data_IF_532808710653
#
_entry.id   IF_532808710653
#
_cell.length_a   1.000
_cell.length_b   1.000
_cell.length_c   1.000
_cell.angle_alpha   90.00
_cell.angle_beta   90.00
_cell.angle_gamma   90.00
#
_symmetry.space_group_name_H-M   'P 1'
#
loop_
_entity.id
_entity.type
_entity.pdbx_description
1 polymer ?
#
# COMPACT_ATOMS: atom_id res chain seq x y z
N UNK A 1 -20.98 18.04 7.55
CA UNK A 1 -21.42 17.13 8.58
C UNK A 1 -21.17 17.05 9.95
N UNK A 2 -21.16 16.63 11.18
CA UNK A 2 -21.00 16.31 12.27
C UNK A 2 -20.03 15.34 11.83
N UNK A 3 -18.63 15.41 12.92
CA UNK A 3 -17.95 14.82 13.23
C UNK A 3 -18.38 13.07 13.86
N UNK A 4 -17.95 12.09 13.24
CA UNK A 4 -18.14 10.75 13.47
C UNK A 4 -17.15 10.74 15.08
N UNK A 5 -18.06 9.66 15.89
CA UNK A 5 -17.23 9.35 16.68
C UNK A 5 -15.55 8.90 16.40
N UNK A 6 -15.79 7.72 15.21
CA UNK A 6 -14.30 7.66 14.90
C UNK A 6 -13.31 8.68 14.39
N UNK A 7 -13.58 9.41 13.51
CA UNK A 7 -13.06 11.24 13.46
C UNK A 7 -12.93 11.53 15.10
N UNK A 8 -12.93 11.34 15.77
CA UNK A 8 -12.98 11.91 16.98
C UNK A 8 -11.78 10.42 17.85
N UNK A 9 -11.78 9.55 17.64
CA UNK A 9 -10.83 8.65 17.98
C UNK A 9 -9.97 9.32 17.05
N UNK A 10 -9.36 8.71 15.79
CA UNK A 10 -8.41 9.49 15.20
C UNK A 10 -7.85 10.69 15.49
N UNK A 11 -8.36 11.74 15.84
CA UNK A 11 -7.67 13.02 16.00
C UNK A 11 -7.18 13.38 17.65
N UNK A 12 -7.69 12.14 18.62
CA UNK A 12 -7.13 12.00 19.67
C UNK A 12 -5.96 11.48 19.71
N UNK A 13 -5.48 10.33 18.91
CA UNK A 13 -4.18 9.78 18.65
C UNK A 13 -3.36 10.39 17.32
N UNK A 14 -3.79 11.61 16.49
CA UNK A 14 -2.72 11.67 15.97
C UNK A 14 -2.78 13.70 15.69
N UNK A 15 -3.59 13.71 16.09
CA UNK A 15 -3.89 15.22 16.11
C UNK A 15 -4.20 16.33 17.38
N UNK A 16 -4.05 15.62 18.60
CA UNK A 16 -3.64 16.43 20.25
C UNK A 16 -2.38 16.13 19.97
N UNK A 17 -1.74 17.39 20.76
CA UNK A 17 -0.54 17.46 21.69
C UNK A 17 -0.22 16.84 22.54
N UNK A 18 1.00 15.49 22.86
CA UNK A 18 1.15 15.40 23.96
C UNK A 18 0.95 14.97 25.02
N UNK A 19 1.00 16.09 25.40
CA UNK A 19 0.57 16.70 27.30
C UNK A 19 -0.74 16.90 26.99
N UNK A 20 -1.81 17.15 26.46
CA UNK A 20 -3.02 17.21 26.58
C UNK A 20 -3.77 16.12 26.54
N UNK A 21 -3.31 14.83 26.01
CA UNK A 21 -3.45 13.57 25.39
C UNK A 21 -4.13 13.00 26.57
N UNK A 22 -3.98 12.52 27.42
CA UNK A 22 -4.50 12.05 28.76
C UNK A 22 -5.71 12.45 29.36
N UNK A 23 -5.34 14.09 29.56
CA UNK A 23 -7.00 14.39 30.28
C UNK A 23 -7.94 14.65 29.14
N UNK A 24 -7.76 14.85 27.83
CA UNK A 24 -8.85 14.69 26.97
C UNK A 24 -9.20 13.34 26.71
N UNK A 25 -8.11 12.14 26.66
CA UNK A 25 -8.46 10.60 26.55
C UNK A 25 -9.42 10.42 27.75
N UNK A 26 -9.41 10.62 28.90
CA UNK A 26 -10.09 10.72 30.34
C UNK A 26 -11.68 10.91 30.04
N UNK A 27 -11.28 12.21 29.31
CA UNK A 27 -13.05 13.13 29.18
C UNK A 27 -13.62 12.73 27.96
N UNK A 28 -13.12 12.18 27.30
CA UNK A 28 -13.60 11.15 25.62
C UNK A 28 -14.21 9.95 26.22
N UNK A 29 -13.46 8.87 26.88
CA UNK A 29 -13.42 7.77 27.29
C UNK A 29 -15.35 7.64 27.90
N UNK A 30 -15.22 8.78 28.96
CA UNK A 30 -16.47 8.85 29.89
C UNK A 30 -17.61 8.84 29.00
N UNK A 31 -17.89 9.45 27.79
CA UNK A 31 -18.86 9.13 26.45
C UNK A 31 -18.75 8.53 25.81
N UNK A 32 -18.03 7.84 25.33
CA UNK A 32 -17.33 7.07 23.88
C UNK A 32 -18.06 5.91 24.33
N UNK A 33 -18.73 5.05 23.55
CA UNK A 33 -19.08 3.96 23.03
C UNK A 33 -18.30 3.12 23.20
N UNK A 34 -18.49 1.97 24.18
CA UNK A 34 -17.88 1.03 24.42
C UNK A 34 -16.59 0.20 23.54
N UNK A 35 -17.30 0.00 22.53
CA UNK A 35 -16.27 -0.23 21.06
C UNK A 35 -15.23 0.53 20.87
N UNK A 36 -15.45 1.77 20.97
CA UNK A 36 -14.74 2.65 20.15
C UNK A 36 -13.29 2.81 21.71
N UNK A 37 -13.93 2.34 22.93
CA UNK A 37 -12.94 2.72 24.11
C UNK A 37 -12.13 1.90 23.44
N UNK A 38 -12.93 0.19 23.32
CA UNK A 38 -12.01 -0.81 22.86
C UNK A 38 -10.60 -0.93 21.79
N UNK A 39 -11.19 -0.36 21.02
CA UNK A 39 -10.56 0.30 19.73
C UNK A 39 -9.32 1.27 20.25
N UNK A 40 -9.46 2.54 21.15
CA UNK A 40 -8.96 2.87 21.52
C UNK A 40 -7.60 2.49 22.36
N UNK A 41 -8.09 1.62 23.11
CA UNK A 41 -7.13 0.44 24.22
C UNK A 41 -6.17 -0.35 22.96
N UNK A 42 -6.46 -0.76 21.89
CA UNK A 42 -5.33 -1.64 20.91
C UNK A 42 -4.98 -0.20 19.85
N UNK A 43 -4.97 0.91 20.27
CA UNK A 43 -4.28 1.69 19.29
C UNK A 43 -3.16 2.41 20.24
N UNK A 44 -3.45 2.52 21.23
CA UNK A 44 -2.82 3.19 22.46
C UNK A 44 -1.64 2.01 22.79
N UNK A 45 -2.12 0.51 22.65
CA UNK A 45 -0.96 -0.20 22.48
C UNK A 45 -0.10 -0.89 21.76
N UNK A 46 -0.70 0.28 20.11
CA UNK A 46 0.14 -0.42 18.73
C UNK A 46 1.30 0.58 18.47
N UNK A 47 1.15 0.33 17.06
CA UNK A 47 2.03 1.35 16.23
C UNK A 47 1.83 2.85 15.96
N UNK A 48 0.62 2.94 16.08
CA UNK A 48 -0.45 4.56 16.16
C UNK A 48 0.50 5.52 16.83
N UNK A 49 0.26 5.77 17.97
CA UNK A 49 1.36 6.19 18.75
C UNK A 49 2.86 7.09 18.16
N UNK A 50 3.53 6.23 18.01
CA UNK A 50 4.33 6.54 17.39
C UNK A 50 4.86 7.31 15.84
N UNK A 51 3.28 7.65 15.34
CA UNK A 51 3.71 8.80 14.57
C UNK A 51 2.85 10.07 15.06
N UNK A 52 2.53 10.65 15.89
CA UNK A 52 2.37 11.55 16.74
C UNK A 52 2.88 11.18 18.45
N UNK A 53 2.03 10.91 18.79
CA UNK A 53 2.34 10.93 20.52
C UNK A 53 3.34 10.86 21.39
N UNK A 54 4.07 9.81 21.07
CA UNK A 54 5.45 9.54 20.94
C UNK A 54 6.71 9.70 20.39
N UNK A 55 6.38 10.52 19.24
CA UNK A 55 7.52 11.15 18.55
C UNK A 55 8.32 11.79 18.95
N UNK A 56 9.51 11.69 19.55
CA UNK A 56 10.61 12.62 20.23
C UNK A 56 10.97 13.46 19.11
N UNK A 57 11.49 12.95 17.72
CA UNK A 57 11.75 13.96 17.13
C UNK A 57 10.72 15.23 16.60
N UNK A 58 9.82 14.96 16.83
CA UNK A 58 8.63 15.81 16.68
C UNK A 58 8.58 16.76 18.04
N UNK A 59 8.29 15.91 19.00
CA UNK A 59 7.74 16.74 20.60
C UNK A 59 8.98 16.42 21.66
N UNK A 60 10.08 15.85 21.25
CA UNK A 60 11.58 16.12 21.93
C UNK A 60 10.47 15.55 23.18
N UNK A 61 11.21 16.25 24.54
CA UNK A 61 10.85 15.93 25.86
C UNK A 61 9.55 16.00 26.39
N UNK A 62 8.74 16.20 25.68
CA UNK A 62 7.12 16.34 25.62
C UNK A 62 6.39 15.46 24.61
N UNK A 63 7.19 14.24 24.09
CA UNK A 63 6.47 13.20 23.40
C UNK A 63 6.10 12.43 25.05
N UNK A 64 4.76 11.51 24.96
CA UNK A 64 4.97 10.75 25.65
C UNK A 64 5.41 9.43 26.04
N UNK A 65 5.94 9.04 27.14
CA UNK A 65 6.26 7.76 27.15
C UNK A 65 5.55 6.70 27.06
N UNK A 66 5.85 5.40 26.62
CA UNK A 66 5.38 3.98 26.68
C UNK A 66 4.57 3.87 28.25
N UNK A 67 4.76 3.76 29.21
CA UNK A 67 4.57 4.16 30.42
C UNK A 67 3.20 4.00 30.53
N UNK A 68 3.53 6.04 30.30
CA UNK A 68 1.91 6.47 30.31
C UNK A 68 1.02 6.14 29.28
N UNK A 69 1.47 5.82 28.43
CA UNK A 69 0.21 4.99 27.86
C UNK A 69 -0.27 3.37 28.15
N UNK A 70 1.16 2.94 28.64
CA UNK A 70 0.56 1.48 29.04
C UNK A 70 -0.72 1.52 30.49
N UNK A 71 -0.44 2.83 31.20
CA UNK A 71 -0.98 2.94 32.32
C UNK A 71 -2.60 3.54 31.74
N UNK A 72 -2.75 4.32 31.26
CA UNK A 72 -4.11 4.78 30.06
C UNK A 72 -4.53 3.91 29.83
N UNK A 73 -3.98 2.84 28.70
CA UNK A 73 -4.59 1.45 28.08
C UNK A 73 -4.96 0.27 29.47
N UNK A 74 -4.54 0.86 30.35
CA UNK A 74 -4.92 -0.48 31.85
C UNK A 74 -6.06 0.27 32.45
N UNK A 75 -5.84 1.38 32.70
CA UNK A 75 -7.57 2.36 33.03
C UNK A 75 -8.57 2.02 32.45
N UNK A 76 -8.40 2.52 30.94
CA UNK A 76 -9.48 2.09 29.86
C UNK A 76 -10.02 0.57 29.63
N UNK A 77 -9.16 -0.34 30.18
CA UNK A 77 -9.27 -2.09 30.21
C UNK A 77 -9.87 -2.23 31.11
N UNK A 78 -10.09 -1.28 32.78
CA UNK A 78 -10.89 -1.17 33.87
C UNK A 78 -12.23 -0.60 33.79
N UNK A 79 -12.11 0.33 32.91
CA UNK A 79 -13.31 1.04 32.38
C UNK A 79 -14.10 -0.01 31.67
N UNK A 80 -13.85 -0.50 30.67
CA UNK A 80 -14.53 -1.30 29.99
C UNK A 80 -15.29 -2.61 31.17
N UNK A 81 -14.41 -3.07 32.25
CA UNK A 81 -14.55 -4.21 32.95
C UNK A 81 -16.09 -3.57 33.55
N UNK A 82 -15.85 -2.26 34.57
CA UNK A 82 -16.72 -1.59 34.91
C UNK A 82 -18.28 -1.73 34.80
N UNK A 83 -18.02 -1.52 33.04
CA UNK A 83 -19.09 -1.47 32.45
C UNK A 83 -19.79 -2.90 31.56
N UNK A 84 -19.22 -3.88 31.97
CA UNK A 84 -19.26 -5.11 32.05
C UNK A 84 -19.48 -5.98 30.83
N UNK A 85 -18.25 -5.24 30.20
CA UNK A 85 -17.58 -5.62 28.58
C UNK A 85 -16.58 -6.31 28.85
N UNK A 86 -16.76 -7.70 29.34
CA UNK A 86 -15.49 -8.43 29.65
C UNK A 86 -14.75 -9.11 27.59
N UNK A 87 -16.26 -9.12 26.96
CA UNK A 87 -15.83 -9.91 25.70
C UNK A 87 -14.59 -8.76 24.99
N UNK A 88 -15.16 -7.27 24.96
CA UNK A 88 -13.95 -6.43 24.37
C UNK A 88 -12.87 -6.50 24.96
N UNK A 89 -12.91 -6.34 26.58
CA UNK A 89 -11.60 -6.29 27.06
C UNK A 89 -10.24 -7.68 26.66
N UNK A 90 -11.17 -9.24 26.22
CA UNK A 90 -10.30 -10.27 26.04
C UNK A 90 -9.94 -9.92 24.57
N UNK A 91 -10.95 -9.52 23.71
CA UNK A 91 -10.58 -9.08 22.52
C UNK A 91 -9.46 -8.68 21.90
N UNK A 92 -9.41 -6.84 22.94
CA UNK A 92 -8.12 -6.02 23.08
C UNK A 92 -6.88 -6.59 23.67
N UNK A 93 -7.36 -7.09 24.82
CA UNK A 93 -6.10 -7.74 24.96
C UNK A 93 -5.36 -9.20 24.17
N UNK A 94 -6.33 -9.56 23.17
CA UNK A 94 -5.45 -10.80 22.58
C UNK A 94 -4.98 -10.25 21.28
N UNK A 95 -5.37 -8.36 20.53
CA UNK A 95 -5.03 -8.05 19.49
C UNK A 95 -3.74 -7.28 20.00
N UNK A 96 -3.44 -6.49 21.33
CA UNK A 96 -1.96 -6.16 21.84
C UNK A 96 -1.38 -7.39 21.84
N UNK A 97 -1.80 -8.63 22.53
CA UNK A 97 -0.57 -10.02 22.44
C UNK A 97 -0.19 -9.64 20.93
N UNK A 98 -0.88 -10.03 20.16
CA UNK A 98 -0.62 -10.14 18.73
C UNK A 98 0.39 -9.24 17.92
N UNK A 99 -0.21 -7.88 18.93
CA UNK A 99 0.81 -6.85 18.37
C UNK A 99 2.23 -6.58 19.07
N UNK A 100 2.62 -7.18 19.79
CA UNK A 100 3.45 -7.06 20.64
C UNK A 100 4.55 -8.01 19.56
N UNK A 101 4.37 -8.95 19.20
CA UNK A 101 4.69 -10.47 18.48
C UNK A 101 4.97 -10.12 17.38
N UNK A 102 4.37 -8.80 16.43
CA UNK A 102 3.96 -8.91 14.86
C UNK A 102 5.70 -7.86 14.59
N UNK A 103 5.95 -8.75 13.41
CA UNK A 103 7.50 -8.24 13.05
C UNK A 103 6.98 -7.22 11.76
N UNK A 104 5.82 -6.95 11.24
CA UNK A 104 5.47 -5.88 10.57
C UNK A 104 5.29 -4.44 11.60
N UNK A 105 5.41 -4.61 12.75
CA UNK A 105 5.07 -3.54 14.26
C UNK A 105 6.59 -3.86 14.00
N UNK A 106 7.39 -4.65 14.24
CA UNK A 106 8.90 -4.21 14.39
C UNK A 106 9.88 -3.63 13.09
N UNK A 107 9.46 -3.82 11.98
CA UNK A 107 10.05 -3.37 10.66
C UNK A 107 9.15 -1.71 10.46
N UNK A 108 7.88 -1.51 11.31
CA UNK A 108 7.66 -0.50 11.26
C UNK A 108 8.83 0.01 12.35
N UNK A 109 9.05 0.42 13.60
CA UNK A 109 9.86 0.78 14.04
C UNK A 109 11.55 0.99 13.80
N UNK A 110 11.54 -0.08 13.14
CA UNK A 110 13.31 0.06 12.53
C UNK A 110 13.31 1.39 11.43
N UNK A 111 11.91 1.34 11.02
CA UNK A 111 12.28 2.77 9.51
C UNK A 111 11.77 3.39 10.53
N UNK A 112 10.86 3.99 11.56
CA UNK A 112 10.89 5.24 12.36
C UNK A 112 11.73 5.70 13.33
N UNK A 113 13.27 4.50 13.48
CA UNK A 113 14.55 4.79 14.27
C UNK A 113 15.15 5.24 13.19
N UNK A 114 15.07 4.69 11.94
CA UNK A 114 16.10 5.10 10.68
C UNK A 114 16.71 3.96 10.69
N UNK A 115 16.75 3.07 11.28
CA UNK A 115 17.22 1.76 11.24
C UNK A 115 17.32 0.87 9.79
N UNK A 116 16.24 1.08 9.24
CA UNK A 116 15.61 1.06 7.98
C UNK A 116 15.25 1.97 6.81
N UNK A 117 15.28 1.90 5.86
CA UNK A 117 14.37 2.83 5.08
C UNK A 117 13.38 2.54 3.85
N UNK A 118 12.29 1.51 4.44
CA UNK A 118 11.03 0.59 4.23
C UNK A 118 10.03 1.05 5.09
N UNK A 119 9.13 1.60 4.04
CA UNK A 119 7.52 1.38 4.53
C UNK A 119 6.95 0.26 3.80
N UNK A 120 5.34 -0.29 4.61
CA UNK A 120 4.69 -0.52 4.18
C UNK A 120 3.20 -0.18 4.55
N UNK A 121 2.39 -1.67 3.61
CA UNK A 121 1.06 -1.03 3.35
C UNK A 121 0.21 -2.36 2.66
N UNK A 122 -1.00 -1.83 3.01
CA UNK A 122 -2.34 -3.20 3.11
C UNK A 122 -2.37 -3.06 1.35
N UNK A 123 -2.25 -3.99 0.98
CA UNK A 123 -2.79 -4.39 -0.69
C UNK A 123 -3.89 -5.39 -0.22
N UNK A 124 -5.24 -4.23 0.28
CA UNK A 124 -6.23 -4.64 0.45
C UNK A 124 -7.22 -3.55 0.38
N UNK A 125 -8.85 -3.18 -0.35
CA UNK A 125 -9.12 -2.38 0.32
C UNK A 125 -9.89 -2.29 1.54
N UNK A 126 -9.81 -3.25 2.41
CA UNK A 126 -10.57 -3.06 3.48
C UNK A 126 -9.55 -3.73 4.60
N UNK A 127 -9.86 -3.62 5.63
CA UNK A 127 -9.24 -3.64 7.09
C UNK A 127 -8.01 -2.99 7.76
N UNK A 128 -7.72 -1.64 6.88
CA UNK A 128 -6.52 -0.83 6.58
C UNK A 128 -5.96 -0.84 8.03
N UNK A 129 -7.32 0.15 9.00
CA UNK A 129 -7.20 0.27 10.83
C UNK A 129 -6.25 -0.99 11.39
N UNK A 130 -6.62 -2.30 10.87
CA UNK A 130 -5.83 -3.42 11.00
C UNK A 130 -4.22 -3.40 11.23
N UNK A 131 -3.92 -2.87 9.93
CA UNK A 131 -3.19 -3.08 9.39
C UNK A 131 -2.25 -1.64 9.92
N UNK A 132 -3.10 -0.35 9.98
CA UNK A 132 -2.14 0.53 10.56
C UNK A 132 -1.80 0.53 11.83
N UNK A 133 -2.64 -0.55 12.72
CA UNK A 133 -2.05 -0.73 14.31
C UNK A 133 -0.48 -1.74 13.87
N UNK A 134 -0.22 -1.88 13.17
CA UNK A 134 1.26 -3.03 12.71
C UNK A 134 1.96 -1.36 11.83
N UNK A 135 1.36 -0.46 11.78
CA UNK A 135 2.27 0.61 10.59
C UNK A 135 2.05 0.73 9.41
N UNK A 136 1.17 0.16 9.07
CA UNK A 136 0.78 0.13 7.76
C UNK A 136 0.42 1.62 7.28
N UNK A 137 1.32 2.61 5.97
CA UNK A 137 1.24 4.09 5.88
C UNK A 137 0.78 3.81 4.27
N UNK A 138 0.12 2.80 4.05
CA UNK A 138 -0.61 3.38 2.01
C UNK A 138 -1.37 2.09 1.96
N UNK A 139 -2.32 2.34 1.26
CA UNK A 139 -3.26 1.18 0.68
C UNK A 139 -2.65 1.01 -0.46
N UNK A 140 -3.39 -0.07 -1.78
CA UNK A 140 -3.18 -0.27 -2.44
C UNK A 140 -4.64 -1.07 -2.89
N UNK A 141 -5.48 -0.48 -3.62
CA UNK A 141 -6.21 -0.71 -4.23
C UNK A 141 -6.42 -1.30 -5.71
N UNK A 142 -7.65 -1.93 -5.93
CA UNK A 142 -7.88 -2.69 -7.55
C UNK A 142 -9.26 -2.65 -7.72
N UNK A 143 -9.81 -3.04 -8.97
CA UNK A 143 -11.35 -3.12 -9.11
C UNK A 143 -11.76 -4.40 -8.28
N UNK A 144 -11.55 -5.46 -8.60
CA UNK A 144 -10.98 -6.86 -7.54
C UNK A 144 -11.40 -6.56 -5.94
N UNK A 145 -10.54 -6.10 -5.54
CA UNK A 145 -10.09 -5.63 -3.97
C UNK A 145 -11.63 -4.92 -4.05
N UNK A 146 -11.96 -3.80 -4.53
CA UNK A 146 -13.05 -2.84 -4.39
C UNK A 146 -14.74 -3.98 -4.35
N UNK A 147 -14.48 -4.95 -4.84
CA UNK A 147 -15.84 -5.71 -5.31
C UNK A 147 -15.57 -6.81 -4.18
N UNK A 148 -14.26 -7.32 -3.43
CA UNK A 148 -14.66 -7.86 -2.41
C UNK A 148 -14.43 -7.31 -0.89
N UNK A 149 -13.92 -5.77 -0.97
CA UNK A 149 -14.44 -4.86 0.41
C UNK A 149 -16.43 -4.81 0.29
N UNK A 150 -16.83 -4.86 -0.83
CA UNK A 150 -18.31 -4.52 -0.45
C UNK A 150 -19.15 -6.22 -0.26
N UNK A 151 -18.62 -6.96 -0.37
CA UNK A 151 -19.06 -8.43 0.22
C UNK A 151 -18.97 -8.62 1.78
N UNK A 152 -17.48 -8.05 1.99
CA UNK A 152 -17.14 -8.21 3.02
C UNK A 152 -18.09 -7.42 4.23
N UNK A 153 -18.50 -6.26 3.67
CA UNK A 153 -19.16 -5.03 4.61
C UNK A 153 -20.63 -4.53 3.70
N UNK A 154 -21.83 -5.79 3.29
CA UNK A 154 -22.87 -5.30 2.49
C UNK A 154 -23.77 -4.35 2.95
N UNK A 155 -24.18 -4.97 4.53
CA UNK A 155 -24.89 -3.71 5.39
C UNK A 155 -24.36 -2.08 5.25
N UNK A 156 -22.74 -2.23 5.32
CA UNK A 156 -22.60 -0.51 4.48
C UNK A 156 -22.43 -0.04 3.37
N UNK A 157 -21.88 -0.93 2.46
CA UNK A 157 -21.78 -0.68 1.01
C UNK A 157 -23.00 -0.62 -0.11
N UNK A 158 -23.68 -1.58 0.70
CA UNK A 158 -25.08 -1.30 -0.55
C UNK A 158 -26.20 -0.06 -0.14
N UNK A 159 -26.17 0.18 0.71
CA UNK A 159 -27.32 1.75 0.84
C UNK A 159 -26.08 2.86 -0.09
N UNK A 160 -25.21 2.22 0.55
CA UNK A 160 -24.04 3.53 -0.04
C UNK A 160 -24.26 3.20 -1.73
N UNK A 161 -24.22 2.14 -2.59
CA UNK A 161 -24.72 2.00 -4.16
C UNK A 161 -25.50 2.39 -4.25
N UNK A 162 -26.84 2.37 -3.30
CA UNK A 162 -28.31 2.67 -3.70
C UNK A 162 -28.56 4.41 -3.69
N UNK A 163 -27.97 4.66 -2.67
CA UNK A 163 -27.63 6.28 -2.61
C UNK A 163 -26.73 6.87 -3.98
N UNK A 164 -25.84 6.34 -4.96
CA UNK A 164 -25.13 6.78 -5.55
C UNK A 164 -26.03 6.41 -6.96
N UNK A 165 -26.68 5.26 -7.00
CA UNK A 165 -28.07 5.20 -8.08
C UNK A 165 -28.47 6.69 -8.24
N UNK A 166 -29.49 6.46 -7.40
CA UNK A 166 -30.26 7.57 -7.02
C UNK A 166 -30.16 9.38 -7.17
N UNK A 167 -28.81 9.52 -6.82
CA UNK A 167 -28.14 10.85 -7.02
C UNK A 167 -27.97 10.95 -8.75
N UNK A 168 -27.71 10.18 -8.83
CA UNK A 168 -26.66 9.68 -10.69
C UNK A 168 -27.60 8.96 -11.48
N UNK A 169 -28.76 9.16 -11.51
CA UNK A 169 -29.72 8.60 -12.43
C UNK A 169 -28.97 8.34 -13.67
N UNK A 170 -28.35 9.06 -14.63
CA UNK A 170 -28.07 9.03 -16.04
C UNK A 170 -26.85 8.77 -15.73
N UNK A 171 -25.54 8.12 -14.78
CA UNK A 171 -24.72 7.29 -15.18
C UNK A 171 -24.40 6.34 -15.45
N UNK A 172 -23.81 6.23 -16.52
CA UNK A 172 -23.48 4.53 -17.22
C UNK A 172 -23.24 3.86 -15.93
N UNK A 173 -23.47 2.17 -16.16
CA UNK A 173 -22.83 1.26 -15.36
C UNK A 173 -21.27 1.61 -14.48
N UNK A 174 -20.69 1.62 -15.91
CA UNK A 174 -18.82 2.03 -15.22
C UNK A 174 -18.60 3.41 -14.36
N UNK A 175 -19.28 4.57 -15.16
CA UNK A 175 -19.35 5.34 -14.31
C UNK A 175 -20.14 5.39 -12.90
N UNK A 176 -21.14 4.73 -12.42
CA UNK A 176 -21.57 3.79 -11.54
C UNK A 176 -20.32 3.37 -9.99
N UNK A 177 -19.94 2.42 -11.44
CA UNK A 177 -18.29 1.77 -10.88
C UNK A 177 -17.62 2.37 -10.06
N UNK A 178 -17.04 3.20 -11.34
CA UNK A 178 -15.94 4.23 -10.73
C UNK A 178 -16.73 5.41 -9.46
N UNK A 179 -17.78 5.92 -8.98
CA UNK A 179 -18.34 6.53 -8.46
C UNK A 179 -17.94 5.52 -7.23
N UNK A 180 -18.68 4.29 -6.97
CA UNK A 180 -18.39 3.24 -5.55
C UNK A 180 -17.46 3.46 -5.68
N UNK A 181 -16.12 2.96 -6.29
CA UNK A 181 -14.48 2.93 -6.56
C UNK A 181 -14.56 4.14 -5.38
N UNK A 182 -14.80 5.50 -5.96
CA UNK A 182 -14.52 6.89 -5.23
C UNK A 182 -14.67 6.35 -3.38
N UNK A 183 -16.02 5.98 -3.15
CA UNK A 183 -16.30 5.78 -2.07
C UNK A 183 -15.39 4.83 -1.36
N UNK A 184 -15.18 3.96 -1.42
CA UNK A 184 -13.88 2.94 -0.84
C UNK A 184 -12.72 3.82 -0.60
N UNK A 185 -12.25 4.53 -1.68
CA UNK A 185 -11.15 5.22 -1.55
C UNK A 185 -11.23 6.26 -0.79
N UNK A 186 -12.11 6.85 -0.48
CA UNK A 186 -12.19 8.12 0.18
C UNK A 186 -12.51 7.42 1.72
N UNK A 187 -13.08 6.15 2.32
CA UNK A 187 -12.73 5.78 3.29
C UNK A 187 -11.69 5.36 4.12
N UNK A 188 -10.77 4.73 2.90
CA UNK A 188 -9.22 4.46 3.50
C UNK A 188 -8.39 5.58 2.70
N UNK A 189 -8.81 6.86 2.31
CA UNK A 189 -8.32 7.90 2.36
C UNK A 189 -8.25 8.82 3.48
N UNK A 190 -9.18 9.15 4.14
CA UNK A 190 -9.61 8.93 5.18
C UNK A 190 -9.05 8.76 6.24
N UNK A 191 -8.97 7.35 6.64
CA UNK A 191 -7.91 7.11 7.78
C UNK A 191 -6.85 7.00 7.88
N UNK A 192 -5.84 7.18 6.51
CA UNK A 192 -4.48 8.05 6.34
C UNK A 192 -4.32 9.09 6.29
N UNK A 193 -5.47 10.16 6.02
CA UNK A 193 -5.52 11.59 6.12
C UNK A 193 -4.64 12.09 7.74
N UNK A 194 -4.54 11.27 8.51
CA UNK A 194 -3.85 12.02 9.47
C UNK A 194 -2.46 12.28 9.35
N UNK A 195 -1.73 10.65 9.36
CA UNK A 195 -0.82 10.08 8.67
C UNK A 195 -0.41 11.20 7.59
N UNK A 196 -0.49 11.40 6.58
CA UNK A 196 -0.50 12.25 4.98
C UNK A 196 -0.06 13.97 5.50
N UNK A 197 -1.09 14.40 6.50
CA UNK A 197 -0.98 15.93 7.22
C UNK A 197 0.21 15.39 8.25
N UNK A 198 0.59 14.34 9.25
CA UNK A 198 1.71 14.82 9.77
C UNK A 198 3.19 15.00 9.18
N UNK A 199 3.05 14.15 7.87
CA UNK A 199 4.54 13.65 7.21
C UNK A 199 3.75 14.35 6.35
N UNK A 200 3.47 15.99 6.16
CA UNK A 200 3.30 16.99 4.62
C UNK A 200 3.39 16.40 3.26
N UNK A 201 2.46 15.26 3.19
CA UNK A 201 2.40 14.34 2.38
C UNK A 201 3.38 13.31 1.35
N UNK A 202 4.62 12.81 2.45
CA UNK A 202 5.62 12.04 2.06
C UNK A 202 4.87 10.52 2.18
N UNK A 203 4.20 10.30 2.78
CA UNK A 203 3.38 8.77 3.10
C UNK A 203 2.05 9.37 3.36
N UNK A 204 1.44 7.97 3.90
CA UNK A 204 0.05 8.16 4.01
C UNK A 204 -1.05 7.81 2.50
N UNK A 205 -1.22 7.19 1.49
CA UNK A 205 -1.24 7.43 0.28
C UNK A 205 -2.19 6.15 0.37
N UNK A 206 -3.21 6.93 -0.84
CA UNK A 206 -4.03 4.98 -1.75
C UNK A 206 -3.89 5.28 -2.86
N UNK A 207 -3.39 4.15 -2.77
CA UNK A 207 -3.66 3.20 -5.04
C UNK A 207 -4.86 3.65 -5.05
N UNK A 208 -5.45 4.23 -5.80
CA UNK A 208 -6.72 3.68 -7.13
C UNK A 208 -6.27 3.57 -8.59
N UNK A 209 -7.21 2.37 -8.83
CA UNK A 209 -6.77 1.78 -9.78
C UNK A 209 -7.72 2.96 -11.34
N UNK A 210 -7.25 2.86 -12.04
CA UNK A 210 -8.01 3.10 -13.22
C UNK A 210 -8.54 2.25 -14.53
N UNK A 211 -9.88 2.15 -15.20
CA UNK A 211 -10.02 1.27 -15.48
C UNK A 211 -9.43 0.18 -16.39
N UNK A 212 -8.93 -1.16 -15.94
CA UNK A 212 -8.31 -1.94 -16.75
C UNK A 212 -8.70 -2.13 -18.19
N UNK A 213 -9.66 -1.95 -18.66
CA UNK A 213 -10.04 -1.61 -20.37
C UNK A 213 -10.06 -0.72 -21.28
N UNK A 214 -8.91 0.32 -20.33
CA UNK A 214 -8.27 1.13 -20.65
C UNK A 214 -6.61 1.21 -21.00
N UNK A 215 -6.28 0.49 -20.76
CA UNK A 215 -5.21 -0.23 -20.55
C UNK A 215 -4.04 0.95 -22.00
N UNK A 216 -4.80 0.40 -22.87
CA UNK A 216 -4.07 1.14 -24.25
C UNK A 216 -4.47 2.31 -24.73
N UNK A 217 -5.61 3.01 -23.91
CA UNK A 217 -5.89 4.50 -24.30
C UNK A 217 -5.34 5.44 -23.52
N UNK A 218 -4.41 5.84 -23.49
CA UNK A 218 -3.30 7.39 -22.85
C UNK A 218 -4.40 8.39 -22.88
N UNK A 219 -5.23 8.91 -23.38
CA UNK A 219 -6.07 9.86 -23.25
C UNK A 219 -7.55 9.70 -22.36
N UNK A 220 -8.01 8.50 -22.47
CA UNK A 220 -8.59 7.47 -21.81
C UNK A 220 -8.45 7.65 -20.06
N UNK A 221 -7.53 7.23 -19.61
CA UNK A 221 -6.74 6.90 -18.97
C UNK A 221 -6.22 8.27 -18.07
N UNK A 222 -5.95 9.53 -18.54
CA UNK A 222 -5.81 10.74 -18.24
C UNK A 222 -7.17 11.33 -18.11
N UNK A 223 -8.19 11.51 -18.53
CA UNK A 223 -9.15 11.99 -18.44
C UNK A 223 -9.87 10.83 -17.15
N UNK A 224 -9.87 9.96 -17.35
CA UNK A 224 -10.46 9.53 -15.65
C UNK A 224 -9.82 9.82 -14.94
N UNK A 225 -8.50 9.83 -14.63
CA UNK A 225 -7.38 10.62 -13.24
C UNK A 225 -8.23 12.00 -13.31
N UNK A 226 -8.17 12.84 -14.70
CA UNK A 226 -8.16 14.15 -13.75
C UNK A 226 -10.31 14.06 -13.27
N UNK A 227 -11.14 13.30 -13.33
CA UNK A 227 -12.36 13.16 -13.10
C UNK A 227 -12.40 12.66 -11.85
N UNK A 228 -11.70 11.63 -11.68
CA UNK A 228 -12.10 11.19 -10.18
C UNK A 228 -11.05 11.88 -8.84
N UNK A 229 -9.73 12.62 -9.65
CA UNK A 229 -9.12 13.29 -9.10
C UNK A 229 -9.91 14.68 -8.47
N UNK A 230 -11.04 15.39 -9.26
CA UNK A 230 -11.20 16.30 -9.06
C UNK A 230 -13.06 15.59 -7.74
N UNK A 231 -13.09 14.95 -7.71
CA UNK A 231 -14.19 14.33 -7.45
C UNK A 231 -13.97 13.67 -5.72
N UNK A 232 -12.58 13.70 -5.21
CA UNK A 232 -11.73 13.16 -4.57
C UNK A 232 -11.42 14.14 -3.41
N UNK A 233 -10.72 15.53 -4.44
CA UNK A 233 -10.65 16.66 -4.36
C UNK A 233 -11.66 17.23 -3.03
N UNK A 234 -13.28 17.41 -3.85
CA UNK A 234 -14.38 17.97 -2.89
C UNK A 234 -14.34 16.69 -1.86
N UNK A 235 -14.36 15.76 -1.73
CA UNK A 235 -14.99 15.34 -0.65
C UNK A 235 -14.09 14.85 0.24
N UNK A 236 -12.52 15.16 -0.11
CA UNK A 236 -11.38 15.46 0.98
C UNK A 236 -11.36 16.71 1.51
N UNK A 237 -11.99 17.52 0.91
CA UNK A 237 -11.51 19.09 1.35
C UNK A 237 -10.34 19.96 0.57
N UNK A 238 -9.65 19.39 -0.11
CA UNK A 238 -8.51 19.73 -0.81
C UNK A 238 -7.16 18.74 -1.58
N UNK A 239 -6.46 18.84 -2.00
CA UNK A 239 -5.24 17.58 -1.98
C UNK A 239 -5.82 16.62 -2.06
N UNK A 240 -6.12 15.72 -2.56
CA UNK A 240 -6.45 14.34 -2.19
C UNK A 240 -4.97 13.63 -2.00
N UNK A 241 -4.82 12.63 -0.96
CA UNK A 241 -3.49 11.77 -0.04
C UNK A 241 -3.73 10.34 -1.34
N UNK A 242 -4.23 10.62 -2.63
CA UNK A 242 -4.38 9.14 -3.46
C UNK A 242 -3.33 9.62 -5.14
N UNK A 243 -3.22 8.01 -4.91
CA UNK A 243 -2.41 8.18 -6.46
C UNK A 243 -2.95 7.20 -7.30
N UNK A 244 -2.98 7.15 -8.58
CA UNK A 244 -3.46 7.16 -9.85
C UNK A 244 -2.56 5.60 -10.25
N UNK A 245 -2.83 4.79 -10.62
CA UNK A 245 -2.50 3.25 -10.67
C UNK A 245 -2.70 3.31 -12.62
N UNK A 246 -1.60 3.79 -13.33
CA UNK A 246 -1.25 3.40 -14.30
C UNK A 246 -0.43 2.22 -14.47
N UNK A 247 -0.91 1.06 -15.81
CA UNK A 247 -0.25 -0.07 -16.56
C UNK A 247 1.08 0.32 -16.90
N UNK A 248 2.03 -0.42 -16.99
CA UNK A 248 3.30 -0.33 -17.48
C UNK A 248 2.75 -0.72 -18.96
N UNK A 249 2.44 0.06 -19.52
CA UNK A 249 2.23 0.05 -21.30
C UNK A 249 2.60 0.95 -22.07
N UNK A 250 2.78 0.80 -23.39
CA UNK A 250 2.93 2.10 -24.73
C UNK A 250 2.17 3.14 -23.89
N UNK A 251 0.87 2.81 -23.60
CA UNK A 251 0.24 4.04 -23.86
C UNK A 251 -0.10 4.70 -22.34
N UNK A 252 0.26 4.07 -20.99
CA UNK A 252 0.21 3.99 -20.08
C UNK A 252 1.79 5.00 -19.65
N UNK A 253 3.01 4.82 -20.33
CA UNK A 253 4.11 5.87 -20.18
C UNK A 253 3.38 7.22 -20.74
N UNK A 254 2.18 7.53 -21.93
CA UNK A 254 2.17 8.54 -21.82
C UNK A 254 1.31 9.67 -21.23
N UNK A 255 -0.16 8.31 -21.04
CA UNK A 255 -0.71 8.79 -19.26
C UNK A 255 0.47 9.16 -18.05
N UNK A 256 1.27 8.64 -17.96
CA UNK A 256 1.88 8.90 -17.25
C UNK A 256 2.73 10.05 -16.85
N UNK A 257 3.16 10.21 -17.92
CA UNK A 257 3.39 12.07 -18.47
C UNK A 257 2.45 13.17 -18.44
N UNK A 258 1.53 12.82 -18.96
CA UNK A 258 0.29 13.94 -18.79
C UNK A 258 -0.27 14.20 -17.12
N UNK A 259 -0.82 12.84 -16.54
CA UNK A 259 -0.82 12.98 -15.29
C UNK A 259 0.24 13.50 -14.00
N UNK A 260 1.23 13.13 -13.97
CA UNK A 260 2.36 13.62 -13.36
C UNK A 260 2.58 15.05 -13.48
N UNK A 261 2.62 15.97 -14.71
CA UNK A 261 2.66 16.63 -14.63
C UNK A 261 1.73 17.83 -14.48
N UNK A 262 0.66 17.37 -14.12
CA UNK A 262 -1.06 17.90 -13.34
C UNK A 262 -0.36 18.27 -12.08
N UNK A 263 0.50 17.48 -11.28
CA UNK A 263 0.83 17.66 -10.03
C UNK A 263 -0.26 16.55 -9.39
N UNK A 264 -0.71 14.90 -9.73
CA UNK A 264 -1.29 13.67 -9.33
C UNK A 264 0.00 12.70 -9.55
N UNK A 265 0.06 12.03 -8.57
CA UNK A 265 1.01 11.14 -7.85
C UNK A 265 0.54 9.63 -9.29
N UNK A 266 1.31 8.95 -9.54
CA UNK A 266 1.05 7.55 -10.21
C UNK A 266 1.51 6.41 -9.08
N UNK A 267 1.02 5.26 -9.57
CA UNK A 267 1.79 4.26 -9.36
C UNK A 267 1.58 3.15 -10.63
N UNK A 268 2.76 3.16 -10.53
CA UNK A 268 2.74 2.40 -12.14
C UNK A 268 3.13 0.73 -11.79
N UNK A 269 1.91 0.25 -11.76
CA UNK A 269 1.78 -1.39 -11.88
C UNK A 269 1.60 -1.79 -13.43
N UNK A 270 1.00 -3.31 -12.81
CA UNK A 270 1.74 -4.21 -14.13
C UNK A 270 3.02 -4.46 -14.41
N UNK A 271 3.62 -4.32 -14.14
CA UNK A 271 5.53 -3.71 -13.97
C UNK A 271 5.83 -5.13 -13.61
N UNK A 272 7.09 -5.17 -14.51
CA UNK A 272 7.44 -6.43 -13.83
C UNK A 272 8.74 -6.26 -14.81
N UNK A 273 9.49 -5.97 -15.06
CA UNK A 273 10.77 -5.60 -16.63
C UNK A 273 11.57 -4.48 -16.10
N UNK A 274 12.60 -4.66 -15.87
CA UNK A 274 13.69 -3.45 -15.71
C UNK A 274 13.68 -2.48 -16.77
N UNK A 275 13.70 -2.72 -17.83
CA UNK A 275 13.07 -1.69 -19.01
C UNK A 275 11.78 -0.94 -18.89
N UNK A 276 10.82 -1.41 -18.19
CA UNK A 276 9.56 -0.87 -17.71
C UNK A 276 10.35 0.09 -16.94
N UNK A 277 10.86 -0.40 -15.50
CA UNK A 277 10.80 0.30 -14.36
C UNK A 277 11.95 1.82 -14.84
N UNK A 278 12.75 1.33 -15.73
CA UNK A 278 14.11 2.69 -16.53
C UNK A 278 12.84 3.57 -16.97
N UNK A 279 11.97 2.98 -18.32
CA UNK A 279 11.24 4.30 -18.73
C UNK A 279 10.25 5.05 -18.36
N UNK A 280 9.72 4.22 -17.15
CA UNK A 280 8.70 4.97 -16.10
C UNK A 280 9.45 6.11 -15.51
N UNK A 281 10.72 5.85 -14.69
CA UNK A 281 11.45 6.43 -13.56
C UNK A 281 11.59 7.63 -14.37
N UNK A 282 12.41 7.49 -15.71
CA UNK A 282 12.72 7.96 -16.66
C UNK A 282 11.83 9.30 -16.32
N UNK A 283 10.77 8.90 -17.06
CA UNK A 283 9.27 9.80 -17.28
C UNK A 283 9.12 10.67 -16.04
N UNK A 284 8.98 10.05 -14.97
CA UNK A 284 8.40 10.53 -13.84
C UNK A 284 9.76 11.40 -13.34
N UNK A 285 10.67 11.47 -13.32
CA UNK A 285 12.11 12.08 -12.98
C UNK A 285 11.83 13.58 -13.87
N UNK A 286 11.78 13.34 -15.07
CA UNK A 286 11.92 14.65 -16.17
C UNK A 286 10.58 15.09 -15.86
N UNK A 287 9.18 15.08 -16.11
CA UNK A 287 8.47 15.20 -15.89
C UNK A 287 7.29 15.73 -14.69
N UNK A 288 7.48 15.00 -13.42
CA UNK A 288 6.32 15.05 -12.70
C UNK A 288 6.62 15.96 -11.76
N UNK A 289 5.30 17.00 -11.39
CA UNK A 289 5.20 17.40 -10.32
C UNK A 289 4.71 17.23 -9.06
N UNK A 290 4.30 15.95 -9.12
CA UNK A 290 3.63 15.45 -8.09
C UNK A 290 4.28 15.16 -6.81
N UNK A 291 3.89 15.20 -5.50
CA UNK A 291 4.75 14.80 -4.19
C UNK A 291 5.63 13.67 -4.51
N UNK A 292 4.43 12.28 -4.76
CA UNK A 292 4.98 11.08 -4.09
C UNK A 292 3.75 10.36 -5.67
N UNK A 293 5.34 9.18 -6.07
CA UNK A 293 5.10 8.14 -7.72
C UNK A 293 5.91 6.94 -6.95
N UNK A 294 5.03 5.84 -7.49
CA UNK A 294 5.57 4.32 -6.92
C UNK A 294 5.78 3.41 -8.75
N UNK A 295 6.42 3.10 -8.51
CA UNK A 295 7.03 2.15 -9.72
C UNK A 295 6.78 0.59 -8.89
N UNK A 296 5.99 -0.28 -9.03
CA UNK A 296 4.69 -1.40 -8.80
C UNK A 296 6.20 -2.78 -9.40
N UNK A 297 6.51 -3.35 -8.12
CA UNK A 297 7.31 -4.96 -8.82
C UNK A 297 6.00 -5.72 -8.64
N UNK A 298 5.31 -6.31 -9.40
CA UNK A 298 4.50 -7.50 -9.52
C UNK A 298 5.31 -8.94 -9.02
N UNK A 299 5.88 -9.03 -8.09
CA UNK A 299 6.89 -9.92 -7.78
C UNK A 299 6.09 -11.13 -8.43
N UNK A 300 5.24 -12.07 -7.31
CA UNK A 300 4.53 -13.44 -7.75
C UNK A 300 4.33 -13.41 -8.80
N UNK A 301 3.51 -12.46 -9.54
CA UNK A 301 3.02 -12.29 -11.22
C UNK A 301 4.20 -12.54 -12.01
N UNK A 302 5.69 -11.87 -11.45
CA UNK A 302 6.48 -12.82 -12.27
C UNK A 302 6.98 -13.98 -12.14
N UNK A 303 7.40 -14.34 -10.97
CA UNK A 303 7.98 -15.40 -10.36
C UNK A 303 7.19 -16.49 -10.87
N UNK A 304 6.04 -16.92 -10.71
CA UNK A 304 5.28 -17.74 -11.27
C UNK A 304 5.40 -18.15 -12.67
N UNK A 305 5.02 -17.11 -13.81
CA UNK A 305 5.18 -17.94 -15.09
C UNK A 305 7.01 -18.49 -15.47
N UNK A 306 7.33 -17.58 -14.97
CA UNK A 306 8.91 -17.63 -14.95
C UNK A 306 9.43 -19.18 -14.50
N UNK A 307 8.74 -19.15 -13.47
CA UNK A 307 8.62 -20.91 -12.60
C UNK A 307 8.27 -21.96 -13.86
N UNK A 308 6.93 -21.98 -14.60
CA UNK A 308 6.23 -22.10 -15.41
C UNK A 308 7.37 -22.81 -16.60
N UNK A 309 8.58 -21.88 -17.18
CA UNK A 309 9.13 -21.91 -18.25
C UNK A 309 10.39 -22.51 -17.39
N UNK A 310 10.80 -22.64 -16.32
CA UNK A 310 12.29 -22.88 -15.95
C UNK A 310 11.70 -24.88 -15.39
N UNK A 311 10.65 -24.86 -14.83
CA UNK A 311 9.88 -26.34 -15.14
C UNK A 311 10.17 -27.01 -16.37
N UNK A 312 9.66 -26.57 -17.54
CA UNK A 312 9.31 -26.60 -18.68
C UNK A 312 10.81 -26.72 -19.00
N UNK A 313 11.75 -26.25 -18.75
CA UNK A 313 12.92 -26.70 -19.38
C UNK A 313 14.01 -27.32 -18.78
N UNK A 314 13.65 -27.91 -17.34
CA UNK A 314 14.14 -29.39 -17.24
C UNK A 314 15.52 -28.74 -15.94
N UNK A 315 14.79 -27.77 -15.67
CA UNK A 315 15.99 -26.87 -14.54
C UNK A 315 15.57 -27.68 -13.02
N UNK A 316 17.13 -28.12 -12.15
CA UNK A 316 16.31 -28.77 -11.18
C UNK A 316 16.02 -27.50 -9.88
N UNK A 317 15.21 -27.94 -9.15
CA UNK A 317 15.18 -26.87 -7.71
C UNK A 317 14.25 -25.68 -8.50
N UNK A 318 13.87 -25.26 -9.98
CA UNK A 318 12.99 -24.75 -9.90
C UNK A 318 12.23 -23.71 -9.21
N UNK A 319 11.39 -24.89 -8.45
CA UNK A 319 10.51 -23.88 -7.29
C UNK A 319 11.10 -22.93 -6.43
N UNK A 320 12.36 -23.67 -5.77
CA UNK A 320 13.16 -22.22 -5.26
C UNK A 320 14.14 -20.94 -6.26
N UNK A 321 14.45 -21.68 -7.10
CA UNK A 321 15.31 -20.43 -7.82
C UNK A 321 14.15 -19.65 -8.36
N UNK A 322 12.72 -20.36 -8.37
CA UNK A 322 11.65 -18.71 -8.91
C UNK A 322 11.56 -18.26 -7.57
N UNK A 323 11.44 -18.27 -6.61
CA UNK A 323 11.52 -17.17 -5.73
C UNK A 323 12.69 -16.15 -5.82
N UNK A 324 13.73 -16.26 -6.15
CA UNK A 324 14.75 -15.26 -6.09
C UNK A 324 14.44 -14.51 -7.39
N UNK A 325 13.47 -14.64 -8.47
CA UNK A 325 13.50 -14.16 -10.07
C UNK A 325 13.26 -12.73 -9.81
N UNK A 326 12.25 -12.16 -8.75
CA UNK A 326 11.95 -10.85 -8.60
C UNK A 326 12.84 -10.21 -7.63
N UNK A 327 13.52 -10.68 -6.91
CA UNK A 327 14.86 -10.39 -6.06
C UNK A 327 15.64 -9.90 -6.78
N UNK A 328 16.09 -10.49 -8.21
CA UNK A 328 17.25 -10.35 -8.76
C UNK A 328 17.42 -9.07 -9.62
N UNK A 329 15.74 -9.20 -9.96
CA UNK A 329 15.38 -7.70 -10.98
C UNK A 329 15.56 -6.69 -9.96
N UNK A 330 15.04 -6.64 -8.62
CA UNK A 330 15.00 -5.49 -7.52
C UNK A 330 16.41 -4.74 -7.37
N UNK A 331 17.02 -5.80 -7.24
CA UNK A 331 18.61 -5.82 -6.89
C UNK A 331 19.05 -4.88 -7.84
N UNK A 332 18.92 -5.39 -9.06
CA UNK A 332 20.00 -4.82 -10.22
C UNK A 332 18.88 -3.92 -10.80
N UNK A 333 17.76 -3.09 -10.33
CA UNK A 333 16.97 -1.91 -10.40
C UNK A 333 17.16 -1.24 -9.82
N UNK A 334 17.33 -1.45 -8.50
CA UNK A 334 17.55 -0.34 -7.08
C UNK A 334 18.89 -0.29 -7.69
N UNK A 335 19.73 -0.71 -7.78
CA UNK A 335 21.23 0.16 -7.78
C UNK A 335 21.27 0.77 -9.11
N UNK A 336 20.76 0.33 -10.32
CA UNK A 336 21.02 1.02 -11.51
C UNK A 336 19.75 2.40 -11.17
N UNK A 337 18.70 2.39 -10.47
CA UNK A 337 18.06 3.79 -11.13
C UNK A 337 18.40 4.74 -9.26
N UNK A 338 18.38 3.87 -8.14
CA UNK A 338 18.36 4.84 -7.39
C UNK A 338 19.74 4.93 -6.60
N UNK A 339 20.78 4.78 -7.02
CA UNK A 339 21.76 5.06 -6.62
C UNK A 339 22.17 6.43 -7.04
N UNK A 340 23.55 7.37 -7.01
CA UNK A 340 23.95 8.27 -7.67
C UNK A 340 24.61 7.96 -8.41
N UNK A 341 24.95 8.52 -9.50
CA UNK A 341 26.11 8.25 -10.42
C UNK A 341 27.68 7.88 -10.21
N UNK A 342 27.89 8.95 -9.01
CA UNK A 342 28.87 8.37 -8.65
C UNK A 342 29.10 6.75 -7.63
N UNK A 343 28.10 6.01 -7.72
CA UNK A 343 27.73 5.00 -7.07
C UNK A 343 27.21 4.08 -8.29
N UNK A 344 27.51 4.27 -9.77
CA UNK A 344 26.56 3.71 -10.66
C UNK A 344 25.33 3.65 -11.05
N UNK A 345 24.56 4.19 -10.08
CA UNK A 345 23.13 4.53 -10.99
C UNK A 345 23.15 5.84 -11.55
N UNK A 346 21.65 6.14 -11.82
CA UNK A 346 21.42 7.59 -12.48
C UNK A 346 20.59 8.09 -11.52
N UNK A 347 20.53 7.77 -10.12
CA UNK A 347 20.20 8.70 -9.24
C UNK A 347 18.89 9.40 -9.62
N UNK A 348 17.43 8.45 -9.74
CA UNK A 348 16.36 8.60 -9.98
C UNK A 348 15.62 8.29 -8.89
N UNK A 349 14.73 9.69 -8.67
CA UNK A 349 14.23 9.84 -6.98
C UNK A 349 13.25 9.94 -6.75
N UNK A 350 12.23 10.01 -7.70
CA UNK A 350 10.83 10.81 -7.60
C UNK A 350 10.11 9.43 -7.78
N UNK A 351 9.99 8.63 -7.90
CA UNK A 351 9.24 7.32 -7.86
C UNK A 351 9.69 6.14 -7.63
N UNK A 352 9.58 5.76 -6.52
CA UNK A 352 9.39 4.80 -5.21
C UNK A 352 9.07 3.31 -5.69
N UNK A 353 10.05 2.47 -5.40
CA UNK A 353 10.19 0.86 -5.50
C UNK A 353 9.22 0.61 -4.44
N UNK A 354 8.26 0.18 -5.62
CA UNK A 354 6.77 -0.68 -4.45
C UNK A 354 6.61 -2.26 -4.38
N UNK A 355 7.44 -2.94 -4.47
CA UNK A 355 7.27 -4.78 -4.21
C UNK A 355 5.28 -5.06 -3.62
N UNK A 356 5.19 -5.48 -4.72
CA UNK A 356 3.49 -6.29 -4.81
C UNK A 356 3.10 -7.64 -4.87
N UNK A 357 2.52 -8.35 -4.74
CA UNK A 357 2.07 -9.57 -4.65
C UNK A 357 3.32 -10.34 -4.64
N UNK A 358 3.48 -10.30 -3.05
CA UNK A 358 4.22 -11.38 -2.56
C UNK A 358 4.05 -12.67 -1.73
N UNK A 359 4.58 -13.96 -2.93
CA UNK A 359 3.93 -15.00 -2.55
C UNK A 359 4.84 -15.70 -1.11
N UNK A 360 5.24 -14.80 -0.59
CA UNK A 360 5.47 -15.27 1.32
C UNK A 360 6.31 -14.39 1.58
N UNK A 361 6.83 -15.05 3.46
CA UNK A 361 8.07 -13.83 3.79
C UNK A 361 9.39 -13.65 3.23
N UNK A 362 9.65 -14.44 2.11
CA UNK A 362 10.69 -14.17 1.38
C UNK A 362 11.08 -12.54 0.78
N UNK A 363 10.01 -12.54 -0.02
CA UNK A 363 9.34 -11.16 -0.88
C UNK A 363 9.38 -10.12 0.37
N UNK A 364 9.01 -9.92 1.38
CA UNK A 364 8.85 -9.06 2.10
C UNK A 364 10.66 -8.67 2.61
N UNK A 365 11.68 -9.75 3.39
CA UNK A 365 12.59 -9.65 3.71
C UNK A 365 13.44 -9.34 3.00
N UNK A 366 13.17 -9.01 1.43
CA UNK A 366 14.28 -9.58 0.28
C UNK A 366 13.81 -8.06 -0.18
N UNK A 367 13.03 -7.67 0.40
CA UNK A 367 12.72 -5.97 -0.11
C UNK A 367 13.04 -4.93 0.89
N UNK A 368 13.62 -5.37 2.62
CA UNK A 368 14.08 -4.14 3.52
C UNK A 368 15.36 -3.95 2.94
N UNK A 369 15.48 -2.45 3.12
CA UNK A 369 16.44 -2.04 2.42
C UNK A 369 16.60 -0.64 3.51
N UNK A 370 18.11 -0.43 3.44
CA UNK A 370 18.45 1.08 4.27
C UNK A 370 19.09 1.73 3.39
N UNK A 371 18.77 1.96 1.64
CA UNK A 371 19.19 2.41 0.66
C UNK A 371 19.13 3.78 0.46
N UNK A 372 19.35 4.86 -0.23
CA UNK A 372 19.09 6.45 0.25
C UNK A 372 17.73 6.25 -0.91
N UNK A 373 17.08 5.77 -1.23
CA UNK A 373 15.61 6.12 -2.04
C UNK A 373 14.52 5.14 -0.71
N UNK A 374 13.50 5.47 -0.05
CA UNK A 374 12.41 4.19 0.08
C UNK A 374 12.15 3.18 -0.27
N UNK A 375 12.21 1.95 -0.20
CA UNK A 375 11.23 1.30 -0.62
C UNK A 375 9.60 1.00 0.36
N UNK A 376 8.63 0.88 -0.40
CA UNK A 376 7.31 0.92 0.01
C UNK A 376 6.83 -0.38 -0.55
N UNK A 377 6.34 -1.69 0.54
CA UNK A 377 5.77 -3.02 0.34
C UNK A 377 4.26 -3.13 0.25
N UNK A 378 3.55 -3.40 -0.24
CA UNK A 378 2.33 -3.66 -0.23
C UNK A 378 2.10 -5.14 -0.25
N UNK A 379 1.43 -5.58 1.04
CA UNK A 379 0.97 -6.91 1.26
C UNK A 379 -0.29 -7.27 1.94
N UNK A 380 -0.62 -8.26 1.40
CA UNK A 380 -2.45 -9.18 1.43
C UNK A 380 -2.38 -9.30 2.47
N UNK A 381 -3.26 -9.25 3.42
CA UNK A 381 -3.58 -9.70 5.00
C UNK A 381 -3.45 -11.01 5.37
N UNK A 382 -3.27 -11.99 3.90
CA UNK A 382 -3.01 -13.17 4.43
C UNK A 382 -1.28 -13.89 4.49
N UNK A 383 -0.74 -13.20 3.91
CA UNK A 383 0.79 -13.03 3.94
C UNK A 383 1.39 -11.73 5.01
N UNK A 384 0.41 -10.56 5.52
CA UNK A 384 0.54 -10.30 6.79
C UNK A 384 0.54 -11.23 7.72
N UNK A 385 -0.49 -11.97 8.14
CA UNK A 385 -0.66 -13.36 9.18
C UNK A 385 0.17 -14.00 8.87
N UNK A 386 1.15 -14.80 7.63
CA UNK A 386 2.09 -15.74 7.31
C UNK A 386 3.27 -14.66 8.10
N UNK A 387 3.70 -13.65 7.78
CA UNK A 387 4.61 -12.84 8.20
C UNK A 387 4.96 -12.65 9.51
N UNK A 388 3.31 -12.45 10.46
CA UNK A 388 3.53 -12.51 11.86
C UNK A 388 2.93 -13.88 12.46
N UNK A 389 3.21 -14.96 11.60
CA UNK A 389 2.85 -16.32 12.31
C UNK A 389 4.18 -17.14 13.10
N UNK A 390 5.27 -16.03 13.15
CA UNK A 390 6.60 -16.93 14.02
C UNK A 390 7.50 -15.81 14.29
N UNK A 391 8.48 -15.42 14.99
CA UNK A 391 9.36 -14.21 15.30
C UNK A 391 10.35 -14.72 14.00
N UNK A 392 10.71 -13.83 12.96
CA UNK A 392 11.69 -13.55 12.42
C UNK A 392 13.22 -12.99 12.60
N UNK A 393 14.26 -12.87 11.95
CA UNK A 393 15.13 -11.77 11.62
C UNK A 393 14.86 -10.91 10.51
N UNK A 394 15.14 -9.41 10.62
CA UNK A 394 14.86 -8.45 9.54
C UNK A 394 15.91 -8.16 9.26
N UNK A 395 16.46 -8.14 8.81
CA UNK A 395 17.94 -7.59 8.32
C UNK A 395 17.72 -6.14 7.80
N UNK A 396 18.04 -5.16 8.27
CA UNK A 396 18.15 -3.32 7.55
C UNK A 396 18.68 -3.90 5.68
N UNK A 397 19.30 -4.49 5.50
CA UNK A 397 19.94 -4.63 4.23
C UNK A 397 19.86 -6.10 3.65
N UNK A 398 18.37 -6.49 3.64
CA UNK A 398 17.53 -7.71 3.09
C UNK A 398 17.48 -7.63 2.13
N UNK A 399 16.76 -6.82 0.94
CA UNK A 399 16.99 -6.50 -0.55
C UNK A 399 17.99 -7.08 -0.51
N UNK A 400 19.67 -6.76 -0.28
CA UNK A 400 20.89 -6.84 -0.48
C UNK A 400 21.70 -8.64 -0.05
N UNK A 401 20.59 -9.55 0.26
CA UNK A 401 20.90 -10.87 0.48
C UNK A 401 21.15 -11.50 -0.87
N UNK A 402 22.13 -12.01 -0.91
CA UNK A 402 22.90 -12.81 -2.28
C UNK A 402 22.37 -13.99 -2.87
N UNK A 403 22.46 -14.22 -4.23
CA UNK A 403 21.18 -14.82 -5.21
C UNK A 403 21.91 -16.09 -4.37
N UNK A 404 21.73 -17.41 -4.25
CA UNK A 404 22.74 -18.91 -4.28
C UNK A 404 23.42 -19.10 -5.24
N UNK A 405 24.25 -19.71 -5.13
CA UNK A 405 25.27 -20.00 -6.30
C UNK A 405 24.51 -20.70 -7.87
N UNK A 406 24.85 -20.20 -8.56
CA UNK A 406 23.98 -20.74 -10.14
C UNK A 406 22.75 -20.52 -10.09
N UNK A 407 22.34 -19.66 -9.07
CA UNK A 407 20.67 -19.39 -9.41
C UNK A 407 20.36 -18.24 -10.52
N UNK A 408 21.17 -17.23 -10.68
CA UNK A 408 21.10 -16.43 -11.60
C UNK A 408 20.98 -17.30 -13.35
N UNK A 409 21.94 -17.91 -13.61
CA UNK A 409 22.38 -18.77 -14.41
C UNK A 409 20.76 -19.78 -14.83
N UNK A 410 20.20 -20.19 -13.63
CA UNK A 410 19.15 -21.00 -14.01
C UNK A 410 18.17 -20.62 -14.43
N UNK A 411 18.31 -18.64 -13.86
CA UNK A 411 16.88 -17.65 -14.14
C UNK A 411 17.16 -17.42 -15.30
N UNK A 412 18.34 -17.30 -15.86
CA UNK A 412 18.38 -16.80 -17.42
C UNK A 412 18.14 -17.75 -18.70
N UNK A 413 17.85 -19.28 -17.80
CA UNK A 413 17.41 -20.14 -18.90
C UNK A 413 15.87 -19.55 -19.19
N UNK A 414 15.44 -18.80 -18.97
CA UNK A 414 13.50 -18.36 -18.80
C UNK A 414 13.73 -17.31 -19.97
N UNK A 415 13.03 -17.15 -20.86
CA UNK A 415 13.12 -16.06 -21.69
C UNK A 415 12.21 -15.09 -21.27
N UNK A 416 11.43 -14.91 -20.33
CA UNK A 416 10.49 -13.58 -19.66
C UNK A 416 11.70 -13.30 -18.41
N UNK A 417 12.25 -14.31 -17.76
CA UNK A 417 13.28 -13.83 -17.09
C UNK A 417 14.81 -13.13 -17.85
N UNK A 418 15.33 -13.35 -18.43
CA UNK A 418 15.94 -12.74 -19.64
C UNK A 418 14.81 -10.82 -20.34
N UNK A 419 13.98 -11.07 -20.63
CA UNK A 419 13.74 -9.80 -21.36
C UNK A 419 13.44 -8.93 -19.94
N UNK A 420 12.87 -9.53 -18.86
CA UNK A 420 12.08 -8.79 -17.45
C UNK A 420 13.71 -8.46 -16.99
N UNK A 421 15.08 -8.34 -17.11
CA UNK A 421 16.59 -8.18 -16.24
C UNK A 421 17.44 -7.71 -16.98
N UNK A 422 17.23 -8.09 -18.24
CA UNK A 422 18.37 -6.83 -19.13
C UNK A 422 18.01 -5.52 -19.33
N UNK A 423 18.46 -4.51 -19.17
CA UNK A 423 17.92 -3.00 -19.38
C UNK A 423 17.36 -2.71 -20.19
N UNK A 424 17.94 -3.77 -21.69
CA UNK A 424 17.40 -3.32 -22.82
C UNK A 424 16.74 -5.02 -23.37
N UNK A 425 16.21 -5.36 -22.73
CA UNK A 425 15.40 -7.02 -22.49
C UNK A 425 14.38 -6.79 -23.81
N UNK A 426 13.51 -5.44 -23.83
CA UNK A 426 12.54 -5.30 -24.82
C UNK A 426 12.43 -3.59 -24.55
N UNK A 427 11.90 -3.20 -25.78
CA UNK A 427 11.49 -2.06 -26.15
C UNK A 427 10.17 -1.72 -25.69
N UNK A 428 9.94 -0.30 -25.75
CA UNK A 428 8.49 0.10 -24.70
C UNK A 428 7.07 -0.28 -25.89
N UNK A 429 7.69 -0.27 -27.02
CA UNK A 429 6.31 -1.11 -28.23
C UNK A 429 6.26 -2.57 -27.73
N UNK A 430 6.93 -3.41 -27.05
CA UNK A 430 6.99 -4.42 -26.69
C UNK A 430 6.28 -4.82 -25.04
N UNK A 431 6.20 -4.27 -25.01
CA UNK A 431 5.69 -3.78 -23.00
C UNK A 431 4.23 -4.64 -23.07
N UNK A 432 3.54 -4.23 -24.38
CA UNK A 432 1.91 -4.57 -24.18
C UNK A 432 1.60 -5.93 -24.72
N UNK A 433 2.79 -6.88 -25.41
CA UNK A 433 2.74 -7.97 -25.56
C UNK A 433 3.69 -8.79 -24.85
N UNK A 434 4.41 -8.34 -24.10
CA UNK A 434 4.87 -9.23 -22.77
C UNK A 434 3.86 -10.17 -21.88
N UNK A 435 4.31 -11.31 -21.99
CA UNK A 435 3.36 -11.78 -21.23
C UNK A 435 2.42 -12.05 -19.90
N UNK A 436 3.71 -11.82 -18.89
CA UNK A 436 3.28 -11.19 -17.66
C UNK A 436 2.00 -10.18 -17.42
N UNK A 437 1.91 -9.26 -18.64
CA UNK A 437 1.22 -7.73 -19.01
C UNK A 437 0.30 -8.26 -19.50
N UNK A 438 -0.05 -9.09 -20.41
CA UNK A 438 -1.14 -9.12 -21.01
C UNK A 438 -1.75 -10.65 -19.96
N UNK A 439 -1.35 -11.76 -19.45
CA UNK A 439 -2.23 -12.39 -18.49
C UNK A 439 -1.98 -11.66 -16.87
N UNK A 440 -1.70 -10.44 -16.48
CA UNK A 440 -2.41 -9.75 -15.18
C UNK A 440 -3.40 -8.48 -16.12
N UNK A 441 -3.15 -7.96 -17.18
CA UNK A 441 -4.36 -7.10 -17.44
C UNK A 441 -5.72 -8.41 -17.66
N UNK A 442 -5.67 -9.27 -18.63
CA UNK A 442 -6.72 -9.98 -18.70
C UNK A 442 -7.54 -10.19 -17.41
N UNK A 443 -6.96 -11.02 -16.39
CA UNK A 443 -7.29 -11.24 -14.50
C UNK A 443 -7.90 -10.00 -14.22
N UNK A 444 -7.58 -8.96 -14.55
CA UNK A 444 -8.34 -7.84 -14.14
C UNK A 444 -9.09 -7.04 -14.59
N UNK A 445 -9.36 -7.44 -15.37
CA UNK A 445 -10.83 -7.41 -16.69
C UNK A 445 -11.59 -8.13 -16.38
N UNK A 446 -11.44 -9.74 -15.97
CA UNK A 446 -12.48 -10.44 -15.45
C UNK A 446 -13.28 -9.88 -14.29
N UNK A 447 -12.57 -9.29 -13.21
CA UNK A 447 -12.80 -9.42 -12.34
C UNK A 447 -13.46 -8.32 -12.16
N UNK A 448 -13.43 -7.02 -13.15
CA UNK A 448 -14.37 -5.79 -12.96
C UNK A 448 -15.54 -5.99 -13.33
N UNK A 449 -16.33 -6.88 -14.49
CA UNK A 449 -17.38 -6.85 -15.31
C UNK A 449 -18.44 -7.34 -14.00
N UNK A 450 -17.93 -8.47 -13.23
CA UNK A 450 -18.88 -8.95 -11.55
C UNK A 450 -18.91 -7.95 -11.06
N UNK A 451 -17.95 -6.67 -10.53
CA UNK A 451 -18.20 -5.40 -10.24
C UNK A 451 -19.31 -4.34 -10.38
N UNK A 452 -19.53 -3.91 -11.66
CA UNK A 452 -20.14 -3.10 -12.94
C UNK A 452 -21.67 -3.60 -12.86
N UNK A 453 -21.86 -5.24 -12.83
CA UNK A 453 -23.16 -5.40 -12.58
C UNK A 453 -24.20 -5.47 -11.48
N UNK A 454 -23.22 -5.73 -10.18
CA UNK A 454 -23.74 -5.57 -9.52
C UNK A 454 -23.79 -3.87 -8.76
N UNK A 455 -23.17 -2.94 -9.35
CA UNK A 455 -23.08 -1.80 -8.74
C UNK A 455 -24.43 -1.33 -10.03
N UNK A 456 -24.83 -2.00 -10.96
CA UNK A 456 -25.97 -1.37 -11.45
C UNK A 456 -27.08 -2.11 -11.30
N UNK A 457 -27.46 -3.38 -10.61
CA UNK A 457 -27.78 -3.71 -9.92
C UNK A 457 -29.02 -3.69 -8.97
#
# INVERSE_FOLDING_TARGET
MPRSAEDELADLMFRVEPQDYLDRLSEWRRSAPDELVAENVVDMGSVLPDWNLTNRARHGSKALSREALAEATSESLALLRQRGREDLVEAAQSELRALETSNLARLTRMTLSGEANTHWGNDYAAHLRRAMRRGACLVTTNPVLVNIARKENPDHWTPVRDRLREAHPNYSPAELAYAMTVQVVVANARLLRPIWELTNGTIGYVSLQLSPKKAHDAEAMVSEARWVYAQLSEQLGGTPNTVFKLPATRAGLDACCAVTAEGMGVNITVNFSLPQHIAFAGAIEANSTALVSFRTHMDGRLDDPVGEELQAAGVPDWAEVKTWCSTAIRQREYRMLCHKPQEGGLGLTKAYPLPASGRGPWNILRSVNNGPVTVFITVFPDKQAEFDSQPREISPRGMWTPLPEGTLEKLLKSKLFRMAYEPDGMSVEEFDTYLPVVRTLEQFGQGYDEFVAWVAG
#
